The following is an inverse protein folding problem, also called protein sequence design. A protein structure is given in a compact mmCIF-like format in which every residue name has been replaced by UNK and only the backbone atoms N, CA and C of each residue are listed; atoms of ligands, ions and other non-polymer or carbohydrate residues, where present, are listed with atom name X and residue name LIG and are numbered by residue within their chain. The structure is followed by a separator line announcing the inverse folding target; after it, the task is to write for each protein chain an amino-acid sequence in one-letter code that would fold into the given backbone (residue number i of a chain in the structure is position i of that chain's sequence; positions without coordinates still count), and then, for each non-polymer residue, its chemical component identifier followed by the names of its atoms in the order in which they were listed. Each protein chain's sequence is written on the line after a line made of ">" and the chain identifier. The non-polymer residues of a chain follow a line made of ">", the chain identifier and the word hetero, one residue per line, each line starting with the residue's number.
data_IF_213078801282
#
_entry.id   IF_213078801282
#
_cell.length_a   1.000
_cell.length_b   1.000
_cell.length_c   1.000
_cell.angle_alpha   90.00
_cell.angle_beta   90.00
_cell.angle_gamma   90.00
#
_symmetry.space_group_name_H-M   'P 1'
#
loop_
_entity.id
_entity.type
_entity.pdbx_description
1 polymer ?
#
# COMPACT_ATOMS: atom_id res chain seq x y z
N UNK A 1 46.41 -10.63 32.91
CA UNK A 1 46.26 -12.05 33.59
C UNK A 1 45.23 -12.26 33.97
N UNK A 2 45.08 -13.53 33.44
CA UNK A 2 43.94 -14.85 33.42
C UNK A 2 42.87 -14.82 32.32
N UNK A 3 43.34 -15.13 31.36
CA UNK A 3 41.86 -16.34 30.46
C UNK A 3 41.67 -17.74 30.93
N UNK A 4 41.12 -18.23 30.37
CA UNK A 4 40.06 -18.71 29.40
C UNK A 4 39.41 -19.98 30.40
N UNK A 5 37.85 -20.58 29.58
CA UNK A 5 37.64 -21.51 29.84
C UNK A 5 36.53 -21.58 28.17
N UNK A 6 36.95 -22.50 28.11
CA UNK A 6 36.36 -23.01 26.48
C UNK A 6 35.27 -24.02 27.14
N UNK A 7 34.17 -24.35 26.84
CA UNK A 7 33.99 -25.74 26.96
C UNK A 7 32.73 -25.90 25.64
N UNK A 8 33.15 -26.86 24.80
CA UNK A 8 32.69 -27.50 23.41
C UNK A 8 32.10 -28.48 24.07
N UNK A 9 30.83 -29.07 23.05
CA UNK A 9 30.07 -30.45 23.47
C UNK A 9 28.82 -29.53 22.48
N UNK A 10 27.75 -30.55 21.70
CA UNK A 10 28.40 -31.61 20.96
C UNK A 10 26.94 -31.35 20.20
N UNK A 11 27.46 -32.43 18.99
CA UNK A 11 26.43 -32.98 18.05
C UNK A 11 25.17 -33.32 18.44
N UNK A 12 24.37 -32.98 17.75
CA UNK A 12 23.49 -34.27 17.27
C UNK A 12 22.27 -33.75 15.81
N UNK A 13 22.97 -34.83 15.15
CA UNK A 13 22.13 -35.10 13.97
C UNK A 13 21.15 -35.90 13.89
N UNK A 14 19.75 -35.83 13.37
CA UNK A 14 19.08 -37.04 13.30
C UNK A 14 18.27 -36.62 11.68
N UNK A 15 18.52 -37.73 10.58
CA UNK A 15 18.14 -37.93 9.76
C UNK A 15 16.67 -38.52 9.27
N UNK A 16 16.23 -38.55 8.54
CA UNK A 16 15.26 -39.72 8.01
C UNK A 16 13.86 -39.31 8.22
N UNK A 17 12.21 -39.14 7.12
CA UNK A 17 12.40 -40.24 6.43
C UNK A 17 11.42 -39.26 4.85
N UNK A 18 11.98 -39.90 3.88
CA UNK A 18 11.18 -39.63 2.42
C UNK A 18 10.71 -40.68 2.67
N UNK A 19 8.87 -40.09 2.40
CA UNK A 19 7.79 -41.35 1.74
C UNK A 19 7.59 -40.92 0.65
N UNK A 20 8.00 -41.47 -0.09
CA UNK A 20 7.61 -41.50 -2.18
C UNK A 20 6.18 -42.28 -1.71
N UNK A 21 5.04 -42.09 -2.50
CA UNK A 21 4.17 -42.79 -3.08
C UNK A 21 3.46 -41.96 -4.05
N UNK A 22 4.55 -43.13 -4.87
CA UNK A 22 3.79 -43.25 -6.53
C UNK A 22 2.75 -44.44 -6.61
N UNK A 23 1.50 -44.46 -7.07
CA UNK A 23 0.58 -45.99 -7.33
C UNK A 23 -0.08 -45.03 -9.08
N UNK A 24 0.33 -44.76 -10.44
CA UNK A 24 0.48 -46.30 -10.76
C UNK A 24 -1.24 -46.54 -11.22
N UNK A 25 -0.74 -45.83 -12.90
CA UNK A 25 -1.96 -46.44 -13.82
C UNK A 25 -2.27 -47.68 -14.05
N UNK A 26 -3.38 -48.52 -14.61
CA UNK A 26 -3.87 -49.32 -14.90
C UNK A 26 -5.06 -49.60 -15.13
N UNK A 27 -5.93 -49.60 -15.49
CA UNK A 27 -6.44 -50.82 -16.93
C UNK A 27 -7.48 -51.68 -17.32
N UNK A 28 -8.42 -51.77 -17.51
CA UNK A 28 -9.45 -52.26 -18.07
C UNK A 28 -10.04 -53.29 -17.79
N UNK A 29 -11.12 -53.46 -17.63
CA UNK A 29 -12.21 -54.39 -18.34
C UNK A 29 -12.97 -55.47 -17.89
N UNK A 30 -14.68 -55.20 -17.65
CA UNK A 30 -15.35 -56.14 -17.97
C UNK A 30 -16.27 -56.99 -16.67
N UNK A 31 -17.41 -56.14 -16.95
CA UNK A 31 -19.07 -56.99 -16.87
C UNK A 31 -19.36 -57.71 -15.62
N UNK A 32 -20.51 -57.33 -15.15
CA UNK A 32 -21.73 -58.37 -14.75
C UNK A 32 -22.58 -57.84 -12.94
N UNK A 33 -23.68 -57.01 -13.58
CA UNK A 33 -24.67 -57.17 -13.34
C UNK A 33 -25.06 -56.75 -11.46
N UNK A 34 -26.06 -55.83 -11.33
CA UNK A 34 -27.29 -56.25 -10.42
C UNK A 34 -26.84 -55.09 -8.97
N UNK A 35 -27.37 -54.78 -8.43
CA UNK A 35 -28.49 -54.22 -7.15
C UNK A 35 -28.16 -53.67 -6.28
N UNK A 36 -29.05 -52.62 -6.16
CA UNK A 36 -29.60 -51.53 -4.73
C UNK A 36 -28.62 -51.02 -4.19
N UNK A 37 -29.52 -49.40 -4.29
CA UNK A 37 -29.69 -48.53 -3.27
C UNK A 37 -28.12 -48.11 -2.41
N UNK A 38 -27.75 -46.99 -2.46
CA UNK A 38 -27.02 -46.77 -1.34
C UNK A 38 -26.35 -44.73 -1.48
N UNK A 39 -27.50 -44.14 -1.23
CA UNK A 39 -27.40 -42.64 -1.49
C UNK A 39 -25.92 -42.45 -0.68
N UNK A 40 -24.86 -42.07 -1.45
CA UNK A 40 -23.55 -42.09 -1.17
C UNK A 40 -23.79 -40.21 -1.76
N UNK A 41 -23.50 -39.12 -0.56
CA UNK A 41 -23.66 -37.93 -0.93
C UNK A 41 -22.36 -37.60 -1.77
N UNK A 42 -22.32 -36.52 -2.52
CA UNK A 42 -21.37 -35.83 -3.49
C UNK A 42 -20.95 -34.62 -2.72
N UNK A 43 -19.44 -35.37 -2.46
CA UNK A 43 -18.87 -33.97 -1.83
C UNK A 43 -18.39 -32.90 -3.06
N UNK A 44 -19.26 -31.97 -3.15
CA UNK A 44 -18.66 -31.07 -3.99
C UNK A 44 -17.32 -30.20 -3.41
N UNK A 45 -16.72 -31.24 -4.18
CA UNK A 45 -15.25 -30.30 -4.39
C UNK A 45 -15.29 -28.75 -5.06
N UNK A 46 -15.82 -28.07 -4.15
CA UNK A 46 -15.71 -26.60 -4.55
C UNK A 46 -14.06 -26.72 -5.12
N UNK A 47 -14.16 -26.66 -6.04
CA UNK A 47 -12.13 -26.13 -7.19
C UNK A 47 -12.12 -24.64 -6.80
N UNK A 48 -11.65 -24.34 -5.49
CA UNK A 48 -10.69 -22.72 -5.22
C UNK A 48 -10.35 -22.34 -6.47
N UNK A 49 -11.23 -21.45 -7.33
CA UNK A 49 -10.91 -20.81 -8.39
C UNK A 49 -9.55 -19.86 -8.00
N UNK A 50 -8.20 -20.61 -9.13
CA UNK A 50 -7.26 -19.71 -8.95
C UNK A 50 -7.35 -18.36 -9.27
N UNK A 51 -7.35 -17.34 -8.83
CA UNK A 51 -7.44 -15.76 -9.22
C UNK A 51 -6.84 -15.75 -10.45
N UNK A 52 -7.90 -15.21 -11.47
CA UNK A 52 -7.26 -14.83 -12.52
C UNK A 52 -5.94 -13.70 -12.42
N UNK A 53 -4.90 -14.35 -13.37
CA UNK A 53 -4.24 -13.44 -13.08
C UNK A 53 -4.37 -11.75 -13.84
N UNK A 54 -4.88 -11.00 -13.88
CA UNK A 54 -5.47 -9.92 -14.53
C UNK A 54 -4.05 -9.18 -15.01
N UNK A 55 -4.15 -8.99 -16.16
CA UNK A 55 -3.13 -8.77 -17.20
C UNK A 55 -2.89 -7.55 -16.10
N UNK A 56 -1.40 -6.64 -16.41
CA UNK A 56 -1.20 -5.38 -15.58
C UNK A 56 -1.03 -4.75 -17.04
N UNK A 57 -1.87 -3.68 -16.59
CA UNK A 57 -2.06 -2.05 -17.51
C UNK A 57 0.07 -1.92 -17.93
N UNK A 58 -0.18 -1.16 -19.42
CA UNK A 58 0.36 -0.74 -19.97
C UNK A 58 0.92 0.77 -19.13
N UNK A 59 1.70 1.65 -19.52
CA UNK A 59 2.11 3.06 -19.32
C UNK A 59 1.05 3.80 -20.14
N UNK A 60 0.68 3.35 -21.08
CA UNK A 60 -0.50 4.55 -22.09
C UNK A 60 -1.70 3.94 -21.61
N UNK A 61 -1.79 2.96 -20.53
CA UNK A 61 -3.28 2.73 -20.16
C UNK A 61 -3.31 2.77 -19.06
N UNK A 62 -2.53 3.39 -18.04
CA UNK A 62 -2.47 3.86 -16.80
C UNK A 62 -2.14 5.34 -17.09
N UNK A 63 -1.79 5.84 -18.00
CA UNK A 63 -1.99 7.14 -18.40
C UNK A 63 -3.49 7.59 -18.27
N UNK A 64 -4.21 7.18 -19.38
CA UNK A 64 -5.78 6.89 -19.48
C UNK A 64 -6.51 7.07 -18.33
N UNK A 65 -6.06 5.78 -17.09
CA UNK A 65 -6.67 5.43 -16.10
C UNK A 65 -6.38 6.56 -14.96
N UNK A 66 -5.47 6.91 -15.12
CA UNK A 66 -4.90 8.46 -14.00
C UNK A 66 -5.68 9.96 -13.71
N UNK A 67 -5.77 9.92 -12.77
CA UNK A 67 -6.49 11.06 -12.47
C UNK A 67 -6.25 12.06 -13.18
N UNK A 68 -7.81 12.89 -13.52
CA UNK A 68 -7.91 14.07 -14.46
C UNK A 68 -8.62 15.00 -13.88
N UNK A 69 -8.50 16.42 -14.31
CA UNK A 69 -9.14 17.70 -13.68
C UNK A 69 -9.97 17.53 -13.67
N UNK A 70 -11.15 16.85 -15.12
CA UNK A 70 -12.31 16.13 -15.48
C UNK A 70 -12.95 15.22 -14.43
N UNK A 71 -12.56 14.81 -13.52
CA UNK A 71 -12.78 13.86 -12.40
C UNK A 71 -12.99 13.93 -11.24
N UNK A 72 -12.45 15.41 -10.75
CA UNK A 72 -12.81 16.02 -9.92
C UNK A 72 -13.44 16.98 -9.61
N UNK A 73 -14.54 17.88 -8.72
CA UNK A 73 -15.36 18.60 -8.58
C UNK A 73 -14.49 19.63 -7.87
N UNK A 74 -13.58 19.37 -7.19
CA UNK A 74 -12.71 20.83 -6.41
C UNK A 74 -11.43 20.48 -6.73
N UNK A 75 -10.46 21.40 -6.21
CA UNK A 75 -9.02 21.52 -5.97
C UNK A 75 -8.51 21.32 -7.51
N UNK A 76 -7.00 21.06 -7.95
CA UNK A 76 -6.43 21.41 -9.02
C UNK A 76 -5.31 19.56 -9.31
N UNK A 77 -5.61 19.51 -9.93
CA UNK A 77 -4.69 17.99 -10.34
C UNK A 77 -3.78 18.62 -11.39
N UNK A 78 -2.44 17.73 -10.84
CA UNK A 78 -1.42 18.15 -11.94
C UNK A 78 -0.93 17.03 -12.24
N UNK A 79 -0.71 17.06 -13.46
CA UNK A 79 -0.36 15.97 -14.50
C UNK A 79 1.39 15.67 -14.49
N UNK A 80 2.13 16.59 -14.57
CA UNK A 80 3.48 16.92 -14.64
C UNK A 80 3.90 17.66 -12.97
N UNK A 81 4.62 16.47 -11.77
CA UNK A 81 4.68 16.98 -10.94
C UNK A 81 6.55 17.60 -10.66
N UNK A 82 6.28 18.69 -9.98
CA UNK A 82 7.94 18.89 -9.84
C UNK A 82 8.58 17.95 -9.21
N UNK A 83 9.95 17.91 -9.41
CA UNK A 83 10.99 16.81 -8.97
C UNK A 83 10.80 16.86 -7.33
N UNK A 84 10.52 17.46 -6.82
CA UNK A 84 9.89 17.53 -5.01
C UNK A 84 8.65 17.00 -4.57
N UNK A 85 7.90 16.17 -6.07
CA UNK A 85 7.08 15.31 -5.96
C UNK A 85 7.29 14.09 -6.47
N UNK A 86 7.84 13.88 -7.44
CA UNK A 86 8.72 12.88 -7.92
C UNK A 86 9.77 12.25 -7.60
N UNK A 87 9.61 11.67 -6.72
CA UNK A 87 10.62 11.20 -5.66
C UNK A 87 10.75 9.36 -6.25
N UNK A 88 11.88 9.18 -6.94
CA UNK A 88 12.31 7.81 -7.16
C UNK A 88 12.51 7.12 -6.35
N UNK A 89 11.99 5.38 -6.78
CA UNK A 89 12.31 4.94 -5.66
C UNK A 89 13.68 4.57 -4.83
N UNK A 90 14.62 4.04 -5.71
CA UNK A 90 16.03 4.16 -5.34
C UNK A 90 16.53 5.36 -4.75
N UNK A 91 15.69 6.64 -4.46
CA UNK A 91 16.36 7.63 -3.80
C UNK A 91 16.05 7.45 -2.04
N UNK A 92 14.71 6.59 -1.63
CA UNK A 92 13.99 6.33 -0.91
C UNK A 92 15.15 5.42 0.03
N UNK A 93 15.25 5.59 1.36
CA UNK A 93 16.04 4.47 2.39
C UNK A 93 15.14 5.03 3.37
N UNK A 94 15.47 3.92 4.62
CA UNK A 94 15.22 3.39 5.68
C UNK A 94 15.87 3.16 6.90
N UNK A 95 15.57 3.61 7.76
CA UNK A 95 16.56 3.33 9.10
C UNK A 95 16.24 1.34 9.39
N UNK A 96 14.85 1.07 8.96
CA UNK A 96 14.69 -0.42 9.42
C UNK A 96 14.44 -0.84 7.72
N UNK A 97 14.84 -1.99 7.69
CA UNK A 97 14.52 -2.14 6.14
C UNK A 97 12.85 -2.84 5.93
N UNK A 98 12.09 -3.15 6.93
CA UNK A 98 10.81 -3.64 7.47
C UNK A 98 10.07 -2.47 6.57
N UNK A 99 10.67 -1.08 7.43
CA UNK A 99 9.33 0.29 7.10
C UNK A 99 9.88 0.49 5.87
N UNK A 100 10.78 -0.14 4.75
CA UNK A 100 11.09 0.17 3.58
C UNK A 100 9.76 0.86 2.53
N UNK A 101 8.58 -0.18 2.39
CA UNK A 101 7.13 0.25 2.02
C UNK A 101 6.55 1.46 1.83
N UNK A 102 6.65 2.00 3.69
CA UNK A 102 6.38 2.99 4.36
C UNK A 102 6.74 4.01 3.98
N UNK A 103 7.94 3.62 3.98
CA UNK A 103 9.03 5.32 3.36
C UNK A 103 8.63 5.85 2.01
N UNK A 104 8.63 4.45 1.28
CA UNK A 104 8.18 4.75 -0.47
C UNK A 104 6.33 5.20 -0.49
N UNK A 105 5.86 5.30 0.44
CA UNK A 105 4.30 5.71 0.67
C UNK A 105 4.43 6.95 1.05
N UNK A 106 5.49 7.00 2.22
CA UNK A 106 5.17 8.81 2.55
C UNK A 106 5.77 9.71 1.30
N UNK A 107 6.57 9.25 -0.09
CA UNK A 107 7.08 10.32 -0.58
C UNK A 107 6.25 10.28 -2.18
N UNK A 108 5.06 9.33 -1.60
CA UNK A 108 4.43 9.14 -2.96
C UNK A 108 5.33 7.94 -4.40
N UNK A 109 5.90 7.36 -3.77
CA UNK A 109 6.52 6.55 -4.03
C UNK A 109 5.84 5.09 -4.16
N UNK A 110 5.86 3.68 -5.16
CA UNK A 110 5.87 2.43 -4.98
C UNK A 110 6.22 1.30 -4.26
N UNK A 111 5.67 0.53 -3.47
CA UNK A 111 6.55 -0.68 -3.01
C UNK A 111 6.78 -1.70 -4.19
N UNK A 112 7.58 -2.88 -4.52
CA UNK A 112 7.90 -3.42 -5.17
C UNK A 112 8.14 -3.04 -6.67
N UNK A 113 8.12 -3.84 -7.65
CA UNK A 113 8.55 -4.07 -9.13
C UNK A 113 7.15 -3.57 -9.57
N UNK A 114 6.78 -2.71 -9.84
CA UNK A 114 5.67 -2.19 -11.29
C UNK A 114 6.00 -2.66 -12.40
N UNK A 115 5.36 -3.16 -13.41
CA UNK A 115 5.65 -3.33 -15.19
C UNK A 115 5.16 -1.73 -15.47
N UNK A 116 4.53 -0.97 -15.02
CA UNK A 116 4.31 0.68 -15.38
C UNK A 116 3.56 1.06 -14.35
N UNK A 117 4.04 2.23 -14.21
CA UNK A 117 3.43 3.47 -13.34
C UNK A 117 3.70 5.17 -13.64
N UNK A 118 2.77 5.60 -13.15
CA UNK A 118 1.95 7.21 -13.17
C UNK A 118 1.84 7.89 -12.06
N UNK A 119 2.26 9.08 -12.29
CA UNK A 119 2.33 9.77 -10.74
C UNK A 119 1.36 10.93 -11.06
N UNK A 120 0.48 11.19 -10.28
CA UNK A 120 -0.26 12.54 -10.32
C UNK A 120 -0.51 13.18 -9.00
N UNK A 121 -0.51 14.86 -8.85
CA UNK A 121 -0.70 15.34 -7.85
C UNK A 121 -2.20 16.16 -7.52
N UNK A 122 -3.14 16.05 -6.50
CA UNK A 122 -4.01 16.92 -6.34
C UNK A 122 -3.81 17.85 -5.24
N UNK A 123 -4.32 18.95 -5.16
CA UNK A 123 -4.53 19.82 -3.78
C UNK A 123 -6.13 20.45 -3.69
N UNK A 124 -6.33 20.28 -2.83
CA UNK A 124 -8.08 20.73 -2.85
C UNK A 124 -7.81 22.39 -2.22
N UNK A 125 -9.13 22.75 -2.59
CA UNK A 125 -9.35 24.35 -2.51
C UNK A 125 -8.77 25.07 -1.44
N UNK A 126 -8.55 25.70 -0.84
CA UNK A 126 -8.27 26.45 0.10
C UNK A 126 -9.43 27.05 0.66
N UNK A 127 -9.40 26.60 2.50
CA UNK A 127 -10.93 27.31 3.23
C UNK A 127 -11.30 28.82 2.77
N UNK A 128 -12.21 28.93 3.00
CA UNK A 128 -12.47 30.74 2.95
C UNK A 128 -12.58 30.63 4.74
N UNK A 129 -11.47 32.06 5.13
CA UNK A 129 -11.69 32.68 6.23
C UNK A 129 -13.15 33.05 6.90
N UNK A 130 -13.54 33.02 7.90
CA UNK A 130 -14.70 33.13 8.74
C UNK A 130 -14.87 34.96 8.72
N UNK A 131 -15.82 35.25 8.39
CA UNK A 131 -16.30 36.48 8.24
C UNK A 131 -15.63 37.23 10.02
N UNK A 132 -14.95 38.42 9.79
CA UNK A 132 -14.23 38.59 11.00
C UNK A 132 -12.76 38.28 11.38
N UNK A 133 -12.83 37.33 10.99
CA UNK A 133 -11.59 36.36 11.40
C UNK A 133 -10.41 37.35 11.66
N UNK A 134 -9.46 36.62 12.62
CA UNK A 134 -8.06 37.63 12.73
C UNK A 134 -7.14 37.24 11.04
N UNK A 135 -5.78 37.89 11.15
CA UNK A 135 -5.12 37.43 9.91
C UNK A 135 -4.42 36.45 10.00
N UNK A 136 -3.85 35.80 11.14
CA UNK A 136 -3.49 34.55 11.71
C UNK A 136 -4.71 33.49 11.04
N UNK A 137 -5.74 33.29 11.78
CA UNK A 137 -6.86 32.77 11.79
C UNK A 137 -7.22 32.80 10.29
N UNK A 138 -7.10 33.83 9.02
CA UNK A 138 -6.99 33.82 7.58
C UNK A 138 -6.07 32.98 7.09
N UNK A 139 -4.88 33.20 7.49
CA UNK A 139 -3.86 32.57 6.90
C UNK A 139 -3.82 30.91 6.92
N UNK A 140 -4.36 30.80 8.43
CA UNK A 140 -4.27 28.90 8.48
C UNK A 140 -5.17 28.87 7.73
N UNK A 141 -6.44 29.22 7.46
CA UNK A 141 -7.67 28.76 6.49
C UNK A 141 -6.76 28.62 5.03
N UNK A 142 -6.55 30.00 4.92
CA UNK A 142 -5.86 29.68 3.49
C UNK A 142 -4.65 28.52 3.30
N UNK A 143 -4.48 28.17 4.38
CA UNK A 143 -3.10 26.72 4.47
C UNK A 143 -3.62 25.44 4.75
N UNK A 144 -5.60 25.61 5.04
CA UNK A 144 -5.94 24.09 5.28
C UNK A 144 -6.55 23.88 4.05
N UNK A 145 -5.93 23.00 3.45
CA UNK A 145 -6.09 22.21 2.28
C UNK A 145 -4.98 21.09 2.28
N UNK A 146 -5.42 20.14 1.75
CA UNK A 146 -4.95 18.61 1.38
C UNK A 146 -4.30 18.88 0.17
N UNK A 147 -2.86 18.32 0.15
CA UNK A 147 -2.39 17.70 -1.23
C UNK A 147 -2.13 16.34 -1.30
N UNK A 148 -2.08 15.47 -2.05
CA UNK A 148 -2.35 14.26 -1.97
C UNK A 148 -1.18 14.07 -3.66
N UNK A 149 0.01 13.33 -3.43
CA UNK A 149 0.43 12.09 -4.45
C UNK A 149 -0.13 11.12 -4.81
N UNK A 150 -0.64 11.22 -6.16
CA UNK A 150 -1.09 10.15 -6.49
C UNK A 150 -0.30 9.27 -7.54
N UNK A 151 -0.03 7.74 -6.89
CA UNK A 151 0.44 7.04 -7.74
C UNK A 151 -0.33 5.80 -8.36
N UNK A 152 -0.73 5.42 -9.26
CA UNK A 152 -0.56 4.45 -10.23
C UNK A 152 0.31 3.52 -10.25
N UNK A 153 0.88 2.12 -9.70
CA UNK A 153 1.11 1.40 -10.06
C UNK A 153 0.71 -0.22 -10.92
N UNK A 154 0.99 -0.63 -11.80
CA UNK A 154 0.45 -2.06 -12.25
C UNK A 154 1.13 -2.92 -12.30
N UNK A 155 1.25 -4.46 -11.51
CA UNK A 155 1.97 -5.38 -11.40
C UNK A 155 1.60 -6.24 -12.27
N UNK A 156 2.90 -7.17 -13.04
CA UNK A 156 2.92 -8.63 -13.00
C UNK A 156 2.65 -9.31 -12.27
N UNK A 157 2.47 -10.80 -12.35
CA UNK A 157 2.41 -11.93 -11.77
C UNK A 157 2.26 -12.14 -10.56
N UNK A 158 1.07 -11.17 -9.71
CA UNK A 158 1.09 -10.99 -8.39
C UNK A 158 1.43 -10.26 -7.75
N UNK A 159 2.56 -9.25 -8.46
CA UNK A 159 2.65 -8.73 -7.32
C UNK A 159 2.05 -7.43 -6.58
N UNK A 160 1.05 -6.90 -7.22
CA UNK A 160 0.13 -6.12 -6.72
C UNK A 160 0.05 -6.40 -5.33
N UNK A 161 -0.84 -8.33 -5.10
CA UNK A 161 -1.04 -8.60 -3.75
C UNK A 161 0.30 -8.47 -3.22
N UNK A 162 1.56 -8.89 -3.37
CA UNK A 162 2.54 -9.09 -2.63
C UNK A 162 2.73 -7.84 -2.30
N UNK A 163 2.59 -6.52 -3.16
CA UNK A 163 3.21 -4.92 -2.43
C UNK A 163 1.89 -4.73 -1.76
N UNK A 164 0.98 -5.39 -1.46
CA UNK A 164 -0.14 -5.02 -0.66
C UNK A 164 0.24 -5.56 0.58
N UNK A 165 0.35 -7.11 0.67
CA UNK A 165 1.14 -7.87 1.68
C UNK A 165 2.30 -7.17 2.53
N UNK A 166 3.03 -6.46 1.47
CA UNK A 166 4.34 -5.92 2.64
C UNK A 166 4.01 -4.58 2.55
N UNK A 167 3.22 -3.73 2.11
CA UNK A 167 2.63 -2.65 2.79
C UNK A 167 2.11 -2.91 4.36
N UNK A 168 0.79 -3.94 4.50
CA UNK A 168 0.17 -4.18 5.71
C UNK A 168 1.21 -4.73 6.64
N UNK A 169 2.27 -5.70 6.28
CA UNK A 169 3.15 -6.15 7.45
C UNK A 169 4.00 -5.07 7.62
N UNK A 170 4.26 -4.49 7.01
CA UNK A 170 5.07 -2.76 7.26
C UNK A 170 4.52 -1.95 8.46
N UNK A 171 3.23 -1.76 8.14
CA UNK A 171 2.39 -1.12 8.97
C UNK A 171 2.36 -1.59 10.18
N UNK A 172 2.16 -2.85 10.56
CA UNK A 172 2.66 -3.37 11.82
C UNK A 172 3.85 -3.23 12.24
N UNK A 173 4.68 -3.80 11.46
CA UNK A 173 6.29 -4.04 12.32
C UNK A 173 6.93 -2.42 12.83
N UNK A 174 6.33 -1.47 11.86
CA UNK A 174 6.92 0.00 12.03
C UNK A 174 5.67 0.36 12.66
N UNK A 175 4.57 0.14 14.02
CA UNK A 175 3.98 0.63 14.44
C UNK A 175 4.30 1.44 15.49
N UNK A 176 5.79 1.32 15.92
CA UNK A 176 6.58 2.21 16.86
C UNK A 176 7.34 3.50 16.10
N UNK A 177 7.22 3.91 14.82
CA UNK A 177 8.23 4.75 14.05
C UNK A 177 8.88 4.03 13.80
N UNK A 178 9.25 4.70 12.75
CA UNK A 178 11.02 5.02 11.38
C UNK A 178 11.19 6.12 11.15
N UNK A 179 12.31 6.17 10.63
CA UNK A 179 13.18 7.16 9.90
C UNK A 179 13.38 6.78 8.44
N UNK A 180 12.94 7.70 7.54
CA UNK A 180 13.06 7.60 6.05
C UNK A 180 14.00 8.94 5.51
N UNK A 181 14.96 8.35 4.50
CA UNK A 181 15.70 9.48 4.25
C UNK A 181 15.43 9.66 2.47
N UNK A 182 14.94 10.71 1.95
CA UNK A 182 14.38 10.90 0.67
C UNK A 182 15.49 12.05 -0.05
N UNK A 183 15.52 12.19 -1.34
CA UNK A 183 16.68 13.34 -1.89
C UNK A 183 17.23 13.94 -0.99
N UNK A 184 18.18 13.27 0.12
CA UNK A 184 18.98 13.56 0.86
C UNK A 184 18.38 14.30 2.50
N UNK A 185 17.28 14.65 2.42
CA UNK A 185 16.43 14.93 3.95
C UNK A 185 15.65 14.03 4.44
N UNK A 186 15.74 13.83 5.86
CA UNK A 186 15.40 12.98 6.64
C UNK A 186 14.79 12.75 7.67
N UNK A 187 13.07 12.35 7.34
CA UNK A 187 11.86 12.46 7.95
C UNK A 187 11.90 11.53 8.82
N UNK A 188 11.41 12.00 10.32
CA UNK A 188 10.86 10.69 11.35
C UNK A 188 9.96 10.87 11.02
N UNK A 189 9.26 9.20 11.33
CA UNK A 189 7.81 9.16 11.84
C UNK A 189 8.01 8.61 13.13
N UNK A 190 7.57 9.23 14.26
CA UNK A 190 7.62 8.74 15.81
C UNK A 190 6.25 7.22 16.01
N UNK A 191 5.37 7.79 15.10
CA UNK A 191 4.29 6.60 14.59
C UNK A 191 3.37 6.18 13.64
N UNK A 192 3.20 5.16 13.46
CA UNK A 192 2.04 4.49 12.43
C UNK A 192 1.13 3.81 13.14
N UNK A 193 -0.09 4.55 12.55
CA UNK A 193 -1.70 3.09 13.05
C UNK A 193 -2.36 3.16 11.76
N UNK A 194 -2.95 2.26 11.95
CA UNK A 194 -3.73 1.88 10.61
C UNK A 194 -5.38 1.90 11.27
N UNK A 195 -6.19 2.68 9.97
CA UNK A 195 -7.28 3.12 10.07
C UNK A 195 -7.91 3.03 9.30
N UNK A 196 -9.80 3.00 9.61
CA UNK A 196 -10.53 2.81 8.77
C UNK A 196 -10.26 3.29 7.02
N UNK A 197 -10.03 1.78 6.30
CA UNK A 197 -10.39 2.23 5.09
C UNK A 197 -11.33 2.46 4.00
N UNK A 198 -11.21 3.06 3.17
CA UNK A 198 -12.12 3.52 1.84
C UNK A 198 -12.61 2.28 1.27
N UNK A 199 -13.92 1.73 0.81
CA UNK A 199 -14.34 1.04 0.38
C UNK A 199 -14.48 1.18 -1.11
N UNK A 200 -15.16 -0.39 -1.80
CA UNK A 200 -15.08 -0.23 -3.69
C UNK A 200 -13.97 -1.33 -3.90
N UNK A 201 -13.03 -0.96 -3.73
CA UNK A 201 -11.42 -2.08 -3.69
C UNK A 201 -11.15 -3.69 -3.68
N UNK A 202 -10.94 -3.98 -4.13
CA UNK A 202 -9.97 -5.33 -3.85
C UNK A 202 -9.74 -5.66 -2.69
N UNK A 203 -8.92 -5.05 -2.12
CA UNK A 203 -7.68 -4.68 -1.06
C UNK A 203 -7.82 -2.77 -0.86
N UNK A 204 -7.75 -2.63 0.87
CA UNK A 204 -7.42 -1.04 0.73
C UNK A 204 -6.84 -1.43 2.62
N UNK A 205 -6.25 -0.48 2.43
CA UNK A 205 -4.85 0.05 3.41
C UNK A 205 -4.97 1.42 4.03
N UNK A 206 -5.32 1.50 4.91
CA UNK A 206 -5.24 3.26 5.66
C UNK A 206 -4.61 3.68 6.88
N UNK A 207 -3.97 4.52 6.55
CA UNK A 207 -2.49 4.65 7.45
C UNK A 207 -2.62 6.30 7.95
N UNK A 208 -2.70 6.73 9.11
CA UNK A 208 -2.28 8.01 10.02
C UNK A 208 -0.40 7.90 10.33
N UNK A 209 0.68 8.54 10.13
CA UNK A 209 1.57 8.78 10.74
C UNK A 209 1.88 9.81 11.22
N UNK A 210 2.59 9.61 12.35
CA UNK A 210 2.49 11.00 12.82
C UNK A 210 4.31 11.56 12.29
N UNK A 211 4.35 12.18 12.11
CA UNK A 211 5.86 12.98 11.30
C UNK A 211 6.26 14.08 12.40
N UNK A 212 7.36 13.40 12.55
CA UNK A 212 8.41 14.55 14.11
C UNK A 212 9.19 15.20 13.55
N UNK A 213 8.92 17.15 12.83
CA UNK A 213 10.02 17.65 12.60
C UNK A 213 10.44 18.15 13.27
N UNK A 214 11.33 18.30 13.89
CA UNK A 214 12.20 19.05 15.28
C UNK A 214 11.76 19.16 16.30
N UNK A 215 10.26 18.33 16.82
CA UNK A 215 9.85 18.27 18.10
C UNK A 215 8.22 18.44 17.54
N UNK A 216 8.10 19.31 16.77
CA UNK A 216 6.65 19.55 16.14
C UNK A 216 5.86 18.15 15.39
N UNK A 217 5.07 17.89 16.27
CA UNK A 217 4.28 16.62 15.32
C UNK A 217 2.77 16.80 15.07
N UNK A 218 3.09 16.53 13.61
CA UNK A 218 1.68 16.39 12.85
C UNK A 218 1.53 15.50 12.20
N UNK A 219 -0.22 15.01 12.06
CA UNK A 219 -0.34 13.55 11.23
C UNK A 219 -0.04 13.97 9.90
N UNK A 220 0.11 12.94 8.81
CA UNK A 220 0.23 12.51 7.76
C UNK A 220 -0.59 11.45 7.45
N UNK A 221 -1.81 11.26 6.65
CA UNK A 221 -2.02 10.00 6.16
C UNK A 221 -2.32 9.27 4.72
N UNK A 222 -2.19 8.36 5.03
CA UNK A 222 -2.26 7.44 3.08
C UNK A 222 -3.58 6.68 3.35
N UNK A 223 -3.72 6.65 1.87
CA UNK A 223 -4.49 5.73 1.59
C UNK A 223 -3.14 4.90 0.57
N UNK A 224 -3.98 3.23 0.76
CA UNK A 224 -3.46 2.37 -0.45
C UNK A 224 -4.44 1.44 -1.02
N UNK A 225 -5.25 1.81 -2.01
CA UNK A 225 -6.21 0.24 -2.40
C UNK A 225 -5.36 0.11 -3.93
N UNK A 226 -6.01 -1.39 -3.87
CA UNK A 226 -6.16 -2.52 -4.91
C UNK A 226 -6.94 -2.25 -5.61
N UNK A 227 -6.81 -2.67 -7.38
CA UNK A 227 -7.63 -3.12 -8.44
C UNK A 227 -7.07 -3.91 -8.99
N UNK A 228 -7.37 -5.26 -8.87
CA UNK A 228 -6.69 -6.36 -10.13
C UNK A 228 -5.41 -6.22 -10.02
N UNK A 229 -4.18 -6.12 -10.79
CA UNK A 229 -2.78 -5.75 -10.51
C UNK A 229 -2.66 -4.37 -10.55
N UNK A 230 -3.36 -3.80 -10.57
CA UNK A 230 -3.25 -2.12 -10.33
C UNK A 230 -3.38 -2.08 -8.39
N UNK A 231 -2.42 -1.04 -8.00
CA UNK A 231 -2.23 -0.52 -6.70
C UNK A 231 -2.73 1.49 -6.96
N UNK A 232 -3.14 1.77 -6.11
CA UNK A 232 -3.30 3.22 -6.18
C UNK A 232 -2.46 3.94 -4.47
N UNK A 233 -1.78 4.64 -4.59
CA UNK A 233 -0.89 4.99 -3.61
C UNK A 233 -1.42 6.72 -2.93
N UNK A 234 -2.04 7.10 -2.03
CA UNK A 234 -2.23 8.05 -2.01
C UNK A 234 -1.89 8.69 -1.25
N UNK A 235 -0.65 9.09 -0.68
CA UNK A 235 0.02 10.02 0.55
C UNK A 235 -0.38 10.98 0.89
N UNK A 236 -0.59 11.57 1.49
CA UNK A 236 -1.57 13.09 2.17
C UNK A 236 -1.03 13.79 3.27
N UNK A 237 -0.75 15.16 2.92
CA UNK A 237 -0.65 16.03 4.16
C UNK A 237 -1.43 17.16 3.87
N UNK A 238 -1.94 17.99 4.74
CA UNK A 238 -2.17 19.01 5.45
C UNK A 238 -1.33 20.50 5.82
N UNK A 239 -1.05 21.30 5.01
CA UNK A 239 -0.44 22.61 5.55
C UNK A 239 -0.91 23.18 6.99
N UNK A 240 -1.88 23.61 7.10
CA UNK A 240 -2.55 23.71 8.45
C UNK A 240 -2.29 22.90 9.74
N UNK A 241 -2.60 21.32 9.09
CA UNK A 241 -2.35 20.39 10.22
C UNK A 241 -0.78 20.42 10.89
N UNK A 242 -0.06 20.69 9.54
CA UNK A 242 1.87 20.47 9.26
C UNK A 242 1.84 21.48 10.38
N UNK A 243 1.55 22.95 10.31
CA UNK A 243 2.07 23.82 11.30
C UNK A 243 0.82 23.87 12.40
N UNK A 244 0.08 23.37 12.74
CA UNK A 244 -1.07 23.14 14.22
C UNK A 244 -1.01 22.10 14.86
N UNK A 245 -0.24 20.46 14.14
CA UNK A 245 -0.51 19.18 14.71
C UNK A 245 -1.82 18.79 15.16
N UNK A 246 -2.82 19.69 14.74
CA UNK A 246 -4.28 19.11 14.58
C UNK A 246 -4.89 18.09 13.53
N UNK A 247 -5.64 17.35 13.71
CA UNK A 247 -6.13 16.21 12.81
C UNK A 247 -6.83 16.91 11.52
N UNK A 248 -7.01 15.95 10.29
CA UNK A 248 -7.61 16.83 9.90
C UNK A 248 -8.28 15.25 8.73
N UNK A 249 -9.38 15.26 7.78
CA UNK A 249 -9.94 14.49 7.43
C UNK A 249 -9.37 14.51 6.17
N UNK A 250 -8.90 13.02 5.54
CA UNK A 250 -8.22 12.82 4.05
C UNK A 250 -9.07 12.98 3.48
N UNK A 251 -9.07 13.38 1.96
CA UNK A 251 -10.32 13.65 1.28
C UNK A 251 -10.39 12.66 0.46
N UNK A 252 -11.13 11.60 0.61
CA UNK A 252 -11.53 10.56 0.45
C UNK A 252 -12.07 10.38 -0.89
N UNK A 253 -12.88 11.28 -1.45
CA UNK A 253 -13.37 11.68 -2.86
C UNK A 253 -12.29 11.39 -3.69
N UNK A 254 -10.79 11.58 -4.05
CA UNK A 254 -10.33 11.55 -4.76
C UNK A 254 -9.81 9.83 -4.95
N UNK A 255 -10.01 9.01 -3.76
CA UNK A 255 -9.94 8.13 -3.89
C UNK A 255 -10.72 7.48 -4.82
N UNK A 256 -12.19 7.56 -4.08
CA UNK A 256 -13.51 7.59 -5.20
C UNK A 256 -13.37 7.58 -6.58
N UNK A 257 -13.23 8.90 -6.64
CA UNK A 257 -12.68 9.18 -8.55
C UNK A 257 -11.72 8.33 -9.35
N UNK A 258 -10.65 7.71 -8.28
CA UNK A 258 -10.04 6.91 -8.84
C UNK A 258 -10.06 5.80 -9.29
N UNK A 259 -10.71 5.15 -8.20
CA UNK A 259 -11.13 3.98 -8.13
C UNK A 259 -12.23 3.78 -9.37
N UNK A 260 -12.90 4.86 -9.63
CA UNK A 260 -13.88 4.77 -10.72
C UNK A 260 -13.26 4.22 -12.23
N UNK A 261 -12.31 4.86 -12.29
CA UNK A 261 -11.29 4.60 -13.43
C UNK A 261 -10.86 3.20 -13.17
N UNK A 262 -10.63 2.74 -12.72
CA UNK A 262 -9.99 0.77 -12.44
C UNK A 262 -11.15 0.27 -12.39
N UNK A 263 -10.74 -0.22 -13.86
CA UNK A 263 -11.77 -1.74 -13.79
C UNK A 263 -11.59 -2.89 -13.77
#
# INVERSE_FOLDING_TARGET
>A
MRSPVVRRTALAASAAALALFATACGGSSDEGDKGADGRTAQADKSASAAPATTKPLSAAELEKAALAQTDVKSGKVVTKLPATDDIAQDKVKTDKAACAPLGLLQVGSYAGKPAASVKRSWTGDAKKPEAGASAEDSMIAALDRAKVVLTLASYADGGAEQAMKDLTKAAADCAGGFSFTADGETTKVAKVAVTAAPQGADEALALTSTVDAEGDKFPAKSVVVRKGATLAYFPAVNMASAASGKDWAFPTEIVDAQLAKLK
#
